data_IF_923001344750
#
_entry.id   IF_923001344750
#
_cell.length_a   1.000
_cell.length_b   1.000
_cell.length_c   1.000
_cell.angle_alpha   90.00
_cell.angle_beta   90.00
_cell.angle_gamma   90.00
#
_symmetry.space_group_name_H-M   'P 1'
#
loop_
_entity.id
_entity.type
_entity.pdbx_description
1 polymer ?
#
# COMPACT_ATOMS: atom_id res chain seq x y z
N UNK A 1 6.92 -2.95 60.41
CA UNK A 1 7.71 -2.56 59.39
C UNK A 1 8.02 -3.44 58.56
N UNK A 2 7.03 -3.91 57.87
CA UNK A 2 7.56 -4.92 56.09
C UNK A 2 7.25 -4.25 55.75
N UNK A 3 8.59 -3.96 54.27
CA UNK A 3 8.58 -3.46 53.20
C UNK A 3 8.09 -3.86 52.21
N UNK A 4 6.63 -3.87 51.70
CA UNK A 4 6.04 -4.27 50.83
C UNK A 4 6.73 -3.74 49.29
N UNK A 5 7.89 -4.57 48.92
CA UNK A 5 8.18 -4.13 47.84
C UNK A 5 7.51 -4.07 46.24
N UNK A 6 6.87 -2.75 45.73
CA UNK A 6 6.30 -2.52 44.74
C UNK A 6 7.26 -3.21 43.32
N UNK A 7 6.55 -3.91 42.77
CA UNK A 7 7.11 -4.47 41.85
C UNK A 7 6.72 -3.28 40.69
N UNK A 8 7.94 -2.51 40.01
CA UNK A 8 6.81 -1.38 39.06
C UNK A 8 7.00 -2.52 37.95
N UNK A 9 5.86 -1.80 36.70
CA UNK A 9 5.91 -2.51 35.61
C UNK A 9 4.43 -2.98 34.72
N UNK A 10 3.81 -4.00 35.58
CA UNK A 10 2.37 -4.38 34.83
C UNK A 10 1.52 -3.26 34.85
N UNK A 11 1.64 -2.64 33.78
CA UNK A 11 0.39 -2.02 33.32
C UNK A 11 -1.08 -2.45 33.32
N UNK A 12 -2.05 -2.12 34.04
CA UNK A 12 -3.33 -3.40 34.07
C UNK A 12 -3.65 -3.11 32.74
N UNK A 13 -3.86 -3.95 32.04
CA UNK A 13 -4.41 -4.07 30.74
C UNK A 13 -5.76 -2.97 30.09
N UNK A 14 -6.85 -2.99 31.18
CA UNK A 14 -7.92 -2.54 31.04
C UNK A 14 -7.86 -0.90 31.16
N UNK A 15 -6.32 -0.19 31.64
CA UNK A 15 -5.80 1.03 31.72
C UNK A 15 -5.31 1.45 30.69
N UNK A 16 -4.44 0.47 29.98
CA UNK A 16 -3.71 0.54 28.74
C UNK A 16 -4.83 0.85 27.46
N UNK A 17 -5.81 -0.03 27.58
CA UNK A 17 -7.03 -0.09 27.30
C UNK A 17 -7.72 1.11 26.72
N UNK A 18 -8.26 1.88 28.06
CA UNK A 18 -8.43 2.93 28.16
C UNK A 18 -7.87 4.56 27.78
N UNK A 19 -6.40 4.13 27.82
CA UNK A 19 -5.62 5.39 27.52
C UNK A 19 -5.52 5.15 25.89
N UNK A 20 -5.46 3.58 25.57
CA UNK A 20 -5.87 3.71 23.88
C UNK A 20 -6.78 4.10 23.16
N UNK A 21 -8.17 4.25 23.67
CA UNK A 21 -9.16 4.78 23.10
C UNK A 21 -9.71 6.21 22.95
N UNK A 22 -8.84 6.67 24.78
CA UNK A 22 -9.22 7.87 24.58
C UNK A 22 -7.93 8.92 23.73
N UNK A 23 -6.63 8.64 23.76
CA UNK A 23 -5.63 9.32 23.54
C UNK A 23 -5.15 9.11 22.47
N UNK A 24 -5.18 7.33 21.91
CA UNK A 24 -4.46 6.90 20.87
C UNK A 24 -5.40 6.95 19.35
N UNK A 25 -6.42 6.67 19.76
CA UNK A 25 -7.35 6.65 18.52
C UNK A 25 -7.53 8.10 18.07
N UNK A 26 -7.62 9.16 18.77
CA UNK A 26 -7.62 10.35 18.12
C UNK A 26 -6.52 10.74 17.20
N UNK A 27 -5.21 10.51 17.95
CA UNK A 27 -3.77 10.51 17.19
C UNK A 27 -3.97 9.83 15.77
N UNK A 28 -4.20 8.44 15.93
CA UNK A 28 -4.11 7.23 14.95
C UNK A 28 -5.16 8.36 13.94
N UNK A 29 -6.18 8.73 14.57
CA UNK A 29 -7.06 9.93 13.29
C UNK A 29 -6.57 10.83 12.93
N UNK A 30 -5.28 12.00 13.19
CA UNK A 30 -5.00 12.56 12.46
C UNK A 30 -4.03 12.50 11.83
N UNK A 31 -2.94 10.97 12.69
CA UNK A 31 -1.98 10.53 11.47
C UNK A 31 -2.79 10.00 9.79
N UNK A 32 -3.99 9.42 10.01
CA UNK A 32 -4.34 9.15 8.71
C UNK A 32 -5.04 10.08 7.76
N UNK A 33 -5.59 11.22 8.82
CA UNK A 33 -6.11 12.23 7.61
C UNK A 33 -4.49 13.06 6.85
N UNK A 34 -3.71 12.90 7.80
CA UNK A 34 -2.48 13.73 7.39
C UNK A 34 -2.02 12.61 5.97
N UNK A 35 -1.83 11.33 6.24
CA UNK A 35 -1.68 10.46 4.88
C UNK A 35 -2.29 10.56 3.88
N UNK A 36 -4.00 10.57 4.00
CA UNK A 36 -4.64 10.88 3.27
C UNK A 36 -4.49 12.10 2.40
N UNK A 37 -4.02 13.40 3.10
CA UNK A 37 -3.66 15.05 2.43
C UNK A 37 -2.61 14.85 1.42
N UNK A 38 -1.26 13.99 2.25
CA UNK A 38 -0.55 13.80 1.23
C UNK A 38 -0.64 13.06 0.44
N UNK A 39 -1.28 12.49 0.24
CA UNK A 39 -1.83 11.01 -0.94
C UNK A 39 -2.30 11.91 -1.97
N UNK A 40 -3.27 12.76 -1.37
CA UNK A 40 -4.22 13.54 -2.27
C UNK A 40 -3.94 15.12 -2.32
N UNK A 41 -2.42 15.34 -2.43
CA UNK A 41 -1.53 16.81 -2.38
C UNK A 41 -2.13 17.20 -4.41
N UNK A 42 -2.20 16.32 -4.75
CA UNK A 42 -2.39 16.78 -6.28
C UNK A 42 -3.28 16.13 -6.80
N UNK A 43 -4.23 16.77 -7.40
CA UNK A 43 -5.66 16.68 -8.08
C UNK A 43 -5.46 15.46 -9.23
N UNK A 44 -6.34 14.77 -9.27
CA UNK A 44 -6.07 13.56 -10.32
C UNK A 44 -6.76 13.76 -11.85
N UNK A 45 -6.73 13.40 -12.88
CA UNK A 45 -7.50 13.53 -13.96
C UNK A 45 -8.53 12.67 -13.48
N UNK A 46 -9.62 13.32 -14.12
CA UNK A 46 -11.29 12.51 -13.64
C UNK A 46 -11.22 11.42 -14.13
N UNK A 47 -10.84 11.47 -15.13
CA UNK A 47 -10.89 9.48 -16.30
C UNK A 47 -9.78 8.98 -15.11
N UNK A 48 -9.10 9.07 -14.46
CA UNK A 48 -8.63 7.94 -13.45
C UNK A 48 -9.39 7.55 -11.76
N UNK A 49 -10.18 8.73 -12.17
CA UNK A 49 -10.63 8.80 -10.20
C UNK A 49 -11.30 7.52 -10.31
N UNK A 50 -12.39 6.98 -10.92
CA UNK A 50 -13.10 5.65 -10.83
C UNK A 50 -12.04 4.49 -11.45
N UNK A 51 -10.84 4.78 -11.82
CA UNK A 51 -10.39 3.58 -12.13
C UNK A 51 -9.38 3.04 -11.00
N UNK A 52 -9.52 3.96 -10.25
CA UNK A 52 -8.43 3.91 -8.81
C UNK A 52 -9.09 2.66 -7.61
N UNK A 53 -8.43 1.85 -7.19
CA UNK A 53 -8.99 0.84 -6.53
C UNK A 53 -8.96 1.39 -5.13
N UNK A 54 -9.50 1.02 -4.49
CA UNK A 54 -9.42 1.39 -2.91
C UNK A 54 -8.60 1.16 -2.24
N UNK A 55 -7.84 2.29 -1.75
CA UNK A 55 -7.04 2.18 -0.82
C UNK A 55 -6.66 1.83 0.72
N UNK A 56 -5.85 0.79 0.89
CA UNK A 56 -5.99 0.37 2.48
C UNK A 56 -4.70 1.38 3.08
N UNK A 57 -5.21 2.10 4.15
CA UNK A 57 -4.13 2.36 5.20
C UNK A 57 -4.14 1.39 6.30
N UNK A 58 -3.23 1.24 6.72
CA UNK A 58 -2.62 -0.09 7.47
C UNK A 58 -1.82 0.57 8.25
N UNK A 59 -2.58 0.36 10.48
CA UNK A 59 -2.13 0.93 11.09
C UNK A 59 -1.38 -0.21 12.00
N UNK A 60 0.01 0.07 12.13
CA UNK A 60 0.73 -1.30 12.67
C UNK A 60 0.84 -0.52 13.91
N UNK A 61 0.20 -1.68 15.01
CA UNK A 61 0.57 -1.05 16.64
C UNK A 61 1.26 -1.69 17.18
N UNK A 62 2.36 -1.41 18.34
CA UNK A 62 3.11 -2.13 19.12
C UNK A 62 2.38 -3.33 19.91
N UNK A 63 3.15 -3.84 20.00
CA UNK A 63 2.74 -5.96 20.51
C UNK A 63 1.50 -5.45 22.05
N UNK A 64 1.79 -5.06 22.82
CA UNK A 64 1.21 -4.39 24.09
C UNK A 64 -0.44 -3.58 23.74
N UNK A 65 0.12 -2.45 22.56
CA UNK A 65 -1.27 -1.64 22.47
C UNK A 65 -1.93 -2.90 21.59
N UNK A 66 -1.64 -3.47 20.62
CA UNK A 66 -2.41 -4.69 19.62
C UNK A 66 -2.97 -5.44 20.65
N UNK A 67 -2.62 -5.87 21.49
CA UNK A 67 -2.98 -7.11 22.47
C UNK A 67 -4.16 -6.78 22.98
N UNK A 68 -4.10 -5.00 23.72
CA UNK A 68 -4.74 -4.12 24.67
C UNK A 68 -6.42 -3.85 23.78
N UNK A 69 -5.87 -4.01 22.32
CA UNK A 69 -7.37 -3.55 21.29
C UNK A 69 -7.93 -5.39 21.01
N UNK A 70 -7.54 -6.05 20.66
CA UNK A 70 -7.88 -7.30 19.99
C UNK A 70 -9.12 -7.49 20.52
N UNK A 71 -9.78 -7.17 21.83
CA UNK A 71 -11.47 -7.71 21.75
C UNK A 71 -12.13 -6.53 21.29
N UNK A 72 -11.45 -5.25 20.76
CA UNK A 72 -12.59 -4.36 20.24
C UNK A 72 -12.30 -4.22 18.92
N UNK A 73 -11.08 -4.24 18.04
CA UNK A 73 -10.09 -4.24 16.80
C UNK A 73 -11.38 -3.90 15.74
N UNK A 74 -11.98 -4.88 15.86
CA UNK A 74 -13.30 -4.82 14.20
C UNK A 74 -14.11 -3.03 14.12
N UNK A 75 -14.42 -2.85 15.35
CA UNK A 75 -15.01 -1.51 15.92
C UNK A 75 -14.49 -0.53 15.43
N UNK A 76 -12.96 -0.45 16.15
CA UNK A 76 -11.60 0.71 15.30
C UNK A 76 -11.55 0.84 14.71
N UNK A 77 -11.66 -0.59 13.37
CA UNK A 77 -11.08 -0.25 12.37
C UNK A 77 -12.01 -0.10 11.56
N UNK A 78 -13.50 -0.17 11.72
CA UNK A 78 -14.94 0.83 11.37
C UNK A 78 -15.04 2.11 11.28
N UNK A 79 -14.46 2.66 13.13
CA UNK A 79 -14.58 4.12 13.09
C UNK A 79 -13.53 4.59 12.40
N UNK A 80 -11.97 3.56 12.27
CA UNK A 80 -10.87 4.84 11.90
C UNK A 80 -11.46 4.77 9.99
N UNK A 81 -12.09 3.78 9.80
CA UNK A 81 -12.54 3.80 7.94
C UNK A 81 -13.48 4.87 7.76
N UNK A 82 -14.65 4.69 8.58
CA UNK A 82 -15.64 5.79 8.58
C UNK A 82 -15.33 7.08 8.37
N UNK A 83 -14.20 7.23 9.54
CA UNK A 83 -13.53 8.45 9.64
C UNK A 83 -12.92 8.96 8.43
N UNK A 84 -11.98 7.84 7.83
CA UNK A 84 -11.20 8.41 6.96
C UNK A 84 -12.33 8.37 5.57
N UNK A 85 -13.07 7.82 5.21
CA UNK A 85 -13.90 8.31 4.13
C UNK A 85 -14.84 9.08 4.71
N UNK A 86 -15.08 9.93 5.40
CA UNK A 86 -15.57 10.96 5.26
C UNK A 86 -14.55 12.42 5.27
N UNK A 87 -13.47 11.97 5.24
CA UNK A 87 -12.41 12.69 4.82
C UNK A 87 -12.10 12.92 3.49
N UNK A 88 -11.82 11.27 3.40
CA UNK A 88 -11.61 10.95 1.47
C UNK A 88 -12.38 10.96 0.48
N UNK A 89 -14.12 11.38 1.23
CA UNK A 89 -15.06 11.86 -0.21
C UNK A 89 -14.83 13.24 -0.41
N UNK A 90 -13.61 14.09 0.23
CA UNK A 90 -13.27 15.07 -0.24
C UNK A 90 -12.30 15.28 -2.14
N UNK A 91 -12.38 13.75 -1.82
CA UNK A 91 -11.11 13.48 -3.03
C UNK A 91 -11.79 12.54 -4.15
N UNK A 92 -12.79 12.24 -3.97
CA UNK A 92 -13.38 10.95 -4.54
C UNK A 92 -12.77 9.49 -4.20
N UNK A 93 -12.52 9.15 -3.00
CA UNK A 93 -11.54 8.56 -2.73
C UNK A 93 -12.20 7.52 -1.71
N UNK A 94 -12.07 5.95 -2.13
CA UNK A 94 -12.17 5.08 -1.10
C UNK A 94 -11.61 4.95 -0.27
N UNK A 95 -11.59 5.01 1.23
CA UNK A 95 -10.37 4.24 1.99
C UNK A 95 -10.74 3.19 2.93
N UNK A 96 -9.83 2.23 3.66
CA UNK A 96 -10.37 1.23 4.16
C UNK A 96 -9.21 1.03 5.59
N UNK A 97 -9.50 1.10 7.17
CA UNK A 97 -8.44 1.27 7.56
C UNK A 97 -8.27 -0.40 8.20
N UNK A 98 -7.04 -0.44 8.75
CA UNK A 98 -6.36 -2.12 8.72
C UNK A 98 -5.75 -2.25 10.27
N UNK A 99 -6.10 -2.69 11.09
CA UNK A 99 -5.09 -3.09 12.35
C UNK A 99 -4.39 -4.19 12.31
N UNK A 100 -2.93 -3.67 12.31
CA UNK A 100 -2.18 -5.44 12.53
C UNK A 100 -1.47 -5.01 13.52
N UNK A 101 -0.34 -5.84 14.49
CA UNK A 101 0.54 -6.34 15.05
C UNK A 101 2.14 -6.32 14.73
N UNK A 102 2.84 -5.30 15.58
CA UNK A 102 4.02 -5.21 15.03
C UNK A 102 4.75 -6.50 15.86
N UNK A 103 5.43 -7.30 15.42
CA UNK A 103 6.88 -7.85 16.14
C UNK A 103 7.76 -7.50 16.81
N UNK A 104 8.17 -6.66 16.39
CA UNK A 104 9.20 -5.67 17.58
C UNK A 104 8.85 -4.65 18.33
N UNK A 105 8.99 -5.09 19.47
CA UNK A 105 8.56 -4.26 20.95
C UNK A 105 9.06 -3.16 21.25
N UNK A 106 9.80 -3.13 20.05
CA UNK A 106 10.71 -1.09 20.31
C UNK A 106 9.97 -0.10 19.30
N UNK A 107 9.18 -0.43 18.55
CA UNK A 107 8.41 0.57 17.30
C UNK A 107 7.37 1.37 18.08
N UNK A 108 7.48 2.67 17.77
CA UNK A 108 5.97 3.16 17.87
C UNK A 108 4.83 2.99 18.52
N UNK A 109 4.44 3.68 19.32
CA UNK A 109 2.78 3.05 19.56
C UNK A 109 2.20 2.77 18.79
N UNK A 110 2.59 3.43 17.30
CA UNK A 110 1.50 2.57 16.11
C UNK A 110 2.73 3.60 14.86
N UNK A 111 2.26 3.21 13.80
CA UNK A 111 2.79 3.23 12.47
C UNK A 111 1.67 3.43 11.32
N UNK A 112 1.75 4.72 10.73
CA UNK A 112 0.41 4.32 9.81
C UNK A 112 1.16 4.25 8.39
N UNK A 113 0.88 3.09 7.44
CA UNK A 113 1.34 3.07 6.09
C UNK A 113 0.11 2.96 5.03
N UNK A 114 0.17 3.07 3.82
CA UNK A 114 -0.67 2.74 2.86
C UNK A 114 -0.41 2.08 1.61
N UNK A 115 -1.15 1.64 0.72
CA UNK A 115 -1.39 0.63 0.43
C UNK A 115 -2.67 0.44 -0.73
N UNK A 116 -2.01 0.28 -2.26
CA UNK A 116 -3.18 0.58 -3.37
C UNK A 116 -3.95 -0.73 -3.49
N UNK A 117 -4.68 -0.87 -3.35
CA UNK A 117 -6.05 -1.95 -3.74
C UNK A 117 -5.87 -3.06 -3.43
N UNK A 118 -6.93 -3.90 -2.50
CA UNK A 118 -7.91 -5.43 -2.51
C UNK A 118 -6.12 -5.83 -1.14
N UNK A 119 -5.10 -5.48 -1.13
CA UNK A 119 -3.91 -6.13 -0.80
C UNK A 119 -3.46 -6.34 0.96
N UNK A 120 -5.41 -6.27 1.80
CA UNK A 120 -4.76 -6.73 3.07
C UNK A 120 -6.57 -7.95 2.60
N UNK A 121 -5.82 -8.99 2.25
CA UNK A 121 -6.46 -10.43 2.07
C UNK A 121 -7.62 -10.76 2.90
N UNK A 122 -9.04 -10.67 2.32
CA UNK A 122 -10.13 -11.34 3.06
C UNK A 122 -9.90 -12.26 3.75
N UNK A 123 -9.06 -12.00 5.28
CA UNK A 123 -9.15 -13.53 5.89
C UNK A 123 -10.40 -13.89 6.79
N UNK A 124 -11.71 -12.83 6.66
CA UNK A 124 -12.67 -13.60 7.07
C UNK A 124 -13.34 -14.96 6.13
N UNK A 125 -13.43 -14.66 4.88
CA UNK A 125 -13.86 -15.93 4.05
C UNK A 125 -13.12 -17.25 4.12
N UNK A 126 -11.38 -17.54 4.59
CA UNK A 126 -10.83 -18.51 4.83
C UNK A 126 -11.22 -19.54 6.04
N UNK A 127 -11.88 -18.51 7.22
CA UNK A 127 -12.75 -19.14 8.26
C UNK A 127 -13.63 -20.31 7.76
N UNK A 128 -14.46 -20.36 6.81
CA UNK A 128 -15.42 -21.07 6.73
C UNK A 128 -15.39 -22.73 6.18
N UNK A 129 -14.14 -23.07 5.37
CA UNK A 129 -13.10 -24.28 5.17
C UNK A 129 -13.24 -25.54 6.35
N UNK A 130 -12.85 -25.20 7.38
CA UNK A 130 -12.31 -26.27 8.63
C UNK A 130 -12.95 -25.69 9.55
N UNK A 131 -14.13 -26.75 9.74
CA UNK A 131 -15.27 -26.28 10.72
C UNK A 131 -14.55 -27.09 12.37
N UNK A 132 -15.67 -26.65 13.44
CA UNK A 132 -15.65 -27.03 14.87
C UNK A 132 -14.64 -26.93 15.98
N UNK A 133 -14.37 -25.92 16.50
CA UNK A 133 -14.37 -26.10 18.14
C UNK A 133 -14.50 -24.33 18.34
N UNK A 134 -15.05 -23.41 19.42
CA UNK A 134 -15.12 -22.72 19.66
C UNK A 134 -13.89 -21.99 20.57
N UNK A 135 -13.15 -21.02 20.18
CA UNK A 135 -12.29 -20.25 20.45
C UNK A 135 -11.87 -18.59 20.33
N UNK A 136 -12.33 -17.98 21.21
CA UNK A 136 -11.88 -16.68 20.22
C UNK A 136 -10.73 -16.32 19.21
N UNK A 137 -11.30 -15.27 18.66
CA UNK A 137 -10.15 -15.52 17.10
C UNK A 137 -8.44 -14.32 17.74
N UNK A 138 -7.80 -15.10 17.62
CA UNK A 138 -6.56 -14.59 17.52
C UNK A 138 -6.08 -13.98 16.26
N UNK A 139 -5.33 -12.49 15.99
CA UNK A 139 -5.29 -11.76 14.88
C UNK A 139 -3.76 -12.58 14.67
N UNK A 140 -3.92 -13.20 13.24
CA UNK A 140 -3.18 -13.55 12.26
C UNK A 140 -2.05 -12.66 11.51
N UNK A 141 -1.41 -12.31 11.62
CA UNK A 141 0.03 -12.93 10.52
C UNK A 141 1.04 -11.56 10.56
N UNK A 142 2.50 -12.12 11.47
CA UNK A 142 3.64 -11.40 11.19
C UNK A 142 3.98 -11.02 9.94
N UNK A 143 4.09 -9.34 10.40
CA UNK A 143 4.98 -8.93 9.09
C UNK A 143 6.47 -8.54 9.57
N UNK A 144 7.67 -9.46 8.50
CA UNK A 144 8.72 -9.16 9.49
C UNK A 144 9.75 -7.90 8.60
N UNK A 145 8.63 -7.37 7.79
CA UNK A 145 9.33 -5.88 7.09
C UNK A 145 9.33 -5.01 7.94
N UNK A 146 8.60 -4.61 9.08
CA UNK A 146 7.94 -3.58 9.89
C UNK A 146 9.21 -2.76 10.53
N UNK A 147 10.56 -2.55 9.56
CA UNK A 147 11.70 -1.67 10.32
C UNK A 147 12.45 -1.14 9.25
N UNK A 148 12.60 -0.20 9.74
CA UNK A 148 13.19 1.34 8.89
C UNK A 148 12.34 2.08 7.96
N UNK A 149 11.54 3.07 8.48
CA UNK A 149 11.44 4.07 7.71
C UNK A 149 12.42 4.89 7.87
N UNK A 150 13.39 5.03 6.75
CA UNK A 150 13.74 6.44 6.85
C UNK A 150 12.78 7.51 5.86
N UNK A 151 12.18 8.33 5.77
CA UNK A 151 11.85 9.46 5.04
C UNK A 151 13.22 9.85 4.32
N UNK A 152 13.67 9.08 3.90
CA UNK A 152 15.07 10.04 3.03
C UNK A 152 14.22 10.54 1.84
N UNK A 153 14.33 11.69 2.11
CA UNK A 153 13.71 12.78 1.01
C UNK A 153 14.58 12.25 -0.89
N UNK A 154 13.90 11.29 -1.32
CA UNK A 154 14.86 10.81 -2.42
C UNK A 154 14.44 12.10 -3.25
N UNK A 155 15.35 13.09 -3.33
CA UNK A 155 15.69 14.41 -4.24
C UNK A 155 14.85 14.15 -5.63
N UNK A 156 13.70 15.09 -5.57
CA UNK A 156 13.06 14.91 -6.97
C UNK A 156 11.93 14.24 -6.99
N UNK A 157 11.68 13.38 -5.74
CA UNK A 157 10.36 12.63 -5.73
C UNK A 157 9.55 13.30 -5.07
N UNK A 158 8.13 12.93 -5.67
CA UNK A 158 7.10 13.66 -4.91
C UNK A 158 6.34 12.61 -4.98
N UNK A 159 5.40 12.20 -3.49
CA UNK A 159 4.70 11.28 -3.17
C UNK A 159 3.33 11.49 -4.26
N UNK A 160 2.67 10.30 -4.89
CA UNK A 160 1.46 10.51 -5.37
C UNK A 160 1.51 11.57 -6.97
N UNK A 161 2.26 12.26 -7.36
CA UNK A 161 2.53 12.35 -8.65
C UNK A 161 2.71 11.70 -9.69
N UNK A 162 2.72 9.99 -9.45
CA UNK A 162 3.19 9.80 -10.28
C UNK A 162 2.05 8.38 -10.21
N UNK A 163 1.15 7.49 -11.35
CA UNK A 163 0.55 6.65 -11.66
C UNK A 163 0.77 5.36 -12.13
N UNK A 164 0.70 4.38 -12.05
CA UNK A 164 1.01 3.37 -13.02
C UNK A 164 -0.30 2.89 -13.50
N UNK A 165 -0.24 3.18 -14.98
CA UNK A 165 -1.39 2.23 -15.44
C UNK A 165 -1.20 1.28 -16.28
N UNK A 166 -2.16 0.45 -16.12
CA UNK A 166 -2.72 -0.78 -16.46
C UNK A 166 -3.09 -0.80 -17.56
N UNK A 167 -2.99 -1.60 -19.17
CA UNK A 167 -3.51 -1.68 -20.39
C UNK A 167 -3.67 -3.01 -20.77
N UNK A 168 -4.62 -3.35 -21.36
CA UNK A 168 -5.00 -4.61 -21.86
C UNK A 168 -4.32 -4.82 -23.12
N UNK A 169 -4.99 -5.93 -23.88
CA UNK A 169 -3.94 -5.69 -25.35
C UNK A 169 -4.49 -5.14 -26.17
N UNK A 170 -5.98 -4.97 -26.13
CA UNK A 170 -6.11 -3.76 -26.70
C UNK A 170 -5.82 -2.25 -26.78
N UNK A 171 -4.59 -2.09 -25.91
CA UNK A 171 -4.54 -0.58 -25.17
C UNK A 171 -5.67 0.58 -24.79
N UNK A 172 -6.64 -0.38 -23.79
CA UNK A 172 -7.71 -0.25 -23.01
C UNK A 172 -6.95 0.07 -21.87
N UNK A 173 -6.89 1.94 -21.11
CA UNK A 173 -7.02 1.51 -19.53
C UNK A 173 -7.56 0.52 -18.82
N UNK A 174 -7.65 -0.37 -18.21
CA UNK A 174 -7.72 -0.92 -17.21
C UNK A 174 -8.04 -0.75 -15.97
N UNK A 175 -6.76 -0.19 -14.84
CA UNK A 175 -6.38 -0.24 -13.69
C UNK A 175 -5.43 0.80 -14.28
N UNK A 176 -5.49 1.79 -12.56
CA UNK A 176 -4.58 2.88 -12.60
C UNK A 176 -4.50 2.69 -10.90
N UNK A 177 -3.45 3.00 -10.51
CA UNK A 177 -2.85 2.90 -9.07
C UNK A 177 -1.82 4.00 -8.80
N UNK A 178 -1.91 4.74 -7.83
CA UNK A 178 -1.21 5.55 -7.13
C UNK A 178 -0.15 5.63 -6.67
N UNK A 179 1.15 5.97 -7.11
CA UNK A 179 2.53 5.55 -6.38
C UNK A 179 2.41 6.34 -5.19
N UNK A 180 2.53 6.53 -4.03
CA UNK A 180 3.27 6.73 -2.74
C UNK A 180 4.84 6.68 -2.69
N UNK A 181 5.38 5.54 -2.63
CA UNK A 181 6.87 5.55 -2.57
C UNK A 181 7.53 5.07 -3.31
N UNK A 182 8.84 5.94 -3.24
CA UNK A 182 9.70 5.99 -4.79
C UNK A 182 10.41 4.90 -5.57
N UNK A 183 10.05 3.47 -4.19
CA UNK A 183 10.53 1.86 -4.83
C UNK A 183 9.11 1.60 -4.10
N UNK A 184 8.78 0.68 -5.09
CA UNK A 184 7.58 -0.03 -5.29
C UNK A 184 7.30 -1.45 -5.76
N UNK A 185 6.88 -2.38 -5.87
CA UNK A 185 6.68 -3.68 -6.82
C UNK A 185 5.36 -3.70 -6.87
N UNK A 186 5.22 -4.66 -8.37
CA UNK A 186 4.13 -5.19 -9.09
C UNK A 186 4.01 -6.40 -9.19
N UNK A 187 2.97 -6.81 -8.94
CA UNK A 187 2.91 -7.96 -9.24
C UNK A 187 1.24 -9.05 -9.93
N UNK A 188 1.28 -9.92 -9.31
CA UNK A 188 -0.23 -10.78 -9.67
C UNK A 188 -1.03 -10.90 -8.02
N UNK A 189 -2.06 -10.33 -8.15
CA UNK A 189 -2.36 -10.86 -6.71
C UNK A 189 -2.58 -11.96 -6.24
N UNK A 190 -1.78 -12.38 -4.99
CA UNK A 190 -1.97 -13.26 -4.01
C UNK A 190 -2.29 -13.40 -2.85
N UNK A 191 -2.68 -14.10 -2.24
CA UNK A 191 -3.26 -14.37 -0.66
C UNK A 191 -2.10 -14.66 0.01
N UNK A 192 -0.44 -15.46 -0.21
CA UNK A 192 0.42 -15.09 0.20
C UNK A 192 0.87 -13.99 0.49
N UNK A 193 0.94 -13.70 1.81
CA UNK A 193 1.73 -12.26 2.49
C UNK A 193 3.02 -12.33 1.76
N UNK A 194 4.15 -13.37 1.45
CA UNK A 194 5.48 -13.31 1.81
C UNK A 194 5.70 -13.43 -0.07
N UNK A 195 4.96 -12.70 -0.84
CA UNK A 195 4.62 -13.41 -2.24
C UNK A 195 4.12 -11.72 -3.11
N UNK A 196 3.65 -10.93 -1.24
CA UNK A 196 2.33 -10.01 -2.06
C UNK A 196 3.27 -9.08 -2.65
N UNK A 197 3.25 -7.98 -3.88
CA UNK A 197 3.24 -7.02 -4.01
C UNK A 197 2.78 -5.45 -3.52
N UNK A 198 3.66 -4.73 -3.47
CA UNK A 198 2.78 -3.52 -3.50
C UNK A 198 1.92 -2.77 -4.27
N UNK A 199 1.93 -3.00 -5.88
CA UNK A 199 0.77 -3.02 -6.67
C UNK A 199 0.27 -4.32 -6.77
N UNK A 200 -1.03 -4.75 -6.39
CA UNK A 200 -1.13 -5.91 -7.43
C UNK A 200 -2.44 -5.78 -8.51
N UNK A 201 -1.64 -6.01 -9.87
CA UNK A 201 -2.52 -6.32 -10.92
C UNK A 201 -3.60 -7.18 -10.95
N UNK A 202 -4.82 -6.38 -11.04
CA UNK A 202 -5.80 -7.63 -11.35
C UNK A 202 -5.96 -8.61 -12.30
N UNK A 203 -6.54 -9.94 -12.20
CA UNK A 203 -6.54 -11.04 -13.36
C UNK A 203 -5.47 -10.47 -14.45
N UNK A 204 -4.60 -10.82 -14.07
CA UNK A 204 -3.07 -11.28 -14.55
C UNK A 204 -2.41 -12.36 -14.57
N UNK A 205 -2.91 -13.47 -14.98
CA UNK A 205 -2.43 -14.98 -14.90
C UNK A 205 -0.85 -15.02 -15.55
N UNK A 206 -0.62 -14.33 -16.37
CA UNK A 206 0.62 -13.93 -17.12
C UNK A 206 1.79 -13.30 -16.22
N UNK A 207 1.24 -12.85 -14.91
CA UNK A 207 2.49 -11.89 -14.23
C UNK A 207 2.71 -12.67 -13.24
N UNK A 208 3.74 -13.02 -12.40
CA UNK A 208 4.43 -13.16 -11.81
C UNK A 208 3.95 -12.43 -10.33
N UNK A 209 3.69 -13.21 -9.33
CA UNK A 209 3.09 -12.73 -7.94
C UNK A 209 3.83 -11.09 -7.31
N UNK A 210 5.02 -11.29 -8.07
CA UNK A 210 6.20 -10.53 -7.71
C UNK A 210 6.81 -9.72 -9.11
N UNK A 211 6.49 -9.52 -10.18
CA UNK A 211 6.93 -9.49 -11.26
C UNK A 211 8.19 -8.26 -11.20
N UNK A 212 7.73 -7.06 -10.65
CA UNK A 212 8.46 -5.82 -10.86
C UNK A 212 8.77 -5.43 -9.60
N UNK A 213 10.10 -5.17 -9.61
CA UNK A 213 10.12 -3.71 -8.41
C UNK A 213 10.99 -2.38 -9.68
N UNK A 214 10.18 -1.35 -8.89
CA UNK A 214 10.79 0.02 -9.37
C UNK A 214 11.27 1.00 -8.50
N UNK A 215 11.83 1.39 -8.92
CA UNK A 215 12.78 2.62 -7.93
C UNK A 215 12.75 3.83 -9.20
N UNK A 216 12.31 4.99 -8.14
CA UNK A 216 12.57 6.06 -8.75
C UNK A 216 13.85 6.87 -9.39
N UNK A 217 14.61 7.23 -10.58
CA UNK A 217 15.57 7.73 -10.24
C UNK A 217 15.75 8.47 -11.66
N UNK A 218 16.72 9.78 -11.42
CA UNK A 218 17.01 10.82 -12.31
C UNK A 218 17.72 10.35 -13.48
N UNK A 219 18.00 10.37 -14.17
CA UNK A 219 18.96 10.06 -15.10
C UNK A 219 19.09 10.68 -16.36
N UNK A 220 20.51 11.88 -16.64
CA UNK A 220 20.39 12.48 -17.37
C UNK A 220 19.77 14.19 -17.43
N UNK A 221 19.14 14.37 -16.14
CA UNK A 221 18.41 14.98 -16.23
C UNK A 221 16.98 14.78 -16.10
N UNK A 222 16.58 13.65 -16.65
CA UNK A 222 15.03 13.65 -16.79
C UNK A 222 14.94 12.46 -15.31
N UNK A 223 13.49 12.69 -15.02
CA UNK A 223 12.77 11.86 -14.10
C UNK A 223 12.76 10.37 -14.89
N UNK A 224 12.45 9.41 -14.23
CA UNK A 224 12.20 7.89 -14.64
C UNK A 224 11.92 6.88 -13.67
N UNK A 225 12.44 5.65 -13.91
CA UNK A 225 12.14 4.55 -13.14
C UNK A 225 12.89 3.39 -13.27
N UNK A 226 14.00 3.42 -12.75
CA UNK A 226 14.66 1.78 -12.81
C UNK A 226 13.90 0.40 -12.54
N UNK A 227 13.90 -0.16 -13.05
CA UNK A 227 13.14 -1.24 -13.87
C UNK A 227 13.63 -2.82 -13.21
N UNK A 228 13.47 -3.38 -12.19
CA UNK A 228 14.20 -4.82 -11.94
C UNK A 228 12.99 -5.96 -12.52
N UNK A 229 13.40 -6.64 -13.43
CA UNK A 229 12.73 -7.73 -13.69
C UNK A 229 12.93 -9.49 -12.62
N UNK A 230 11.67 -8.87 -11.72
CA UNK A 230 12.12 -10.26 -10.55
C UNK A 230 11.57 -11.35 -10.91
N UNK A 231 10.51 -11.06 -12.24
CA UNK A 231 9.22 -12.74 -11.92
C UNK A 231 10.06 -13.48 -12.89
N UNK A 232 9.63 -14.41 -13.71
CA UNK A 232 9.28 -15.35 -14.85
C UNK A 232 9.60 -14.92 -16.06
N UNK A 233 8.99 -14.02 -15.97
CA UNK A 233 8.28 -13.43 -18.15
C UNK A 233 9.40 -12.75 -18.03
N UNK A 234 9.83 -12.62 -19.30
CA UNK A 234 10.67 -11.38 -20.00
C UNK A 234 9.85 -10.53 -19.89
N UNK A 235 10.53 -9.10 -19.66
CA UNK A 235 9.65 -7.41 -19.28
C UNK A 235 10.46 -6.68 -20.55
N UNK A 236 9.70 -6.22 -21.63
CA UNK A 236 9.92 -5.52 -22.66
C UNK A 236 9.73 -4.14 -22.13
N UNK A 237 10.92 -3.17 -22.56
CA UNK A 237 10.95 -2.09 -22.53
C UNK A 237 11.30 -1.65 -24.26
N UNK A 238 11.06 -0.41 -24.51
CA UNK A 238 11.63 -0.23 -26.07
C UNK A 238 13.06 -0.59 -26.54
N UNK A 239 13.43 -1.39 -27.38
CA UNK A 239 14.34 -1.40 -27.64
C UNK A 239 15.62 -2.33 -26.43
N UNK A 240 14.70 -2.98 -25.68
CA UNK A 240 15.74 -3.77 -24.58
C UNK A 240 14.09 -4.82 -24.12
N UNK A 241 15.09 -6.18 -24.48
CA UNK A 241 14.01 -7.60 -23.22
C UNK A 241 15.09 -7.38 -22.29
N UNK A 242 14.27 -7.65 -20.99
CA UNK A 242 14.34 -7.76 -19.51
C UNK A 242 14.67 -9.15 -19.49
N UNK A 243 15.14 -10.01 -19.13
CA UNK A 243 15.13 -11.53 -19.00
C UNK A 243 14.41 -11.58 -17.05
N UNK A 244 13.79 -12.59 -17.05
CA UNK A 244 13.42 -12.60 -15.24
C UNK A 244 14.29 -13.28 -14.66
N UNK A 245 14.41 -12.33 -13.67
CA UNK A 245 15.75 -12.54 -12.54
C UNK A 245 15.56 -14.05 -11.71
N UNK A 246 14.30 -14.53 -11.45
CA UNK A 246 13.92 -15.82 -10.73
C UNK A 246 14.03 -15.20 -9.32
N UNK A 247 14.30 -14.34 -8.99
CA UNK A 247 14.18 -13.23 -7.98
C UNK A 247 13.63 -13.80 -6.14
N UNK A 248 14.04 -14.67 -5.14
CA UNK A 248 13.69 -14.76 -4.24
C UNK A 248 12.91 -13.59 -3.26
N UNK A 249 12.07 -13.76 -2.27
CA UNK A 249 11.56 -12.92 -1.49
C UNK A 249 12.89 -12.33 -0.95
N UNK A 250 12.95 -11.47 -0.32
CA UNK A 250 14.12 -10.45 0.67
C UNK A 250 15.33 -10.71 -0.42
N UNK A 251 15.44 -10.71 -1.75
CA UNK A 251 16.49 -10.15 -2.74
C UNK A 251 16.65 -8.62 -2.79
N UNK A 252 17.77 -8.11 -2.32
CA UNK A 252 18.32 -7.24 -2.17
C UNK A 252 18.28 -6.51 -4.08
N UNK A 253 18.15 -5.13 -4.06
CA UNK A 253 17.51 -5.39 -5.46
C UNK A 253 19.07 -4.75 -6.12
N UNK A 254 19.93 -4.00 -5.45
CA UNK A 254 21.45 -4.08 -5.69
C UNK A 254 21.96 -5.09 -6.41
N UNK A 255 21.68 -6.71 -5.98
CA UNK A 255 22.37 -7.50 -6.00
C UNK A 255 21.71 -8.02 -7.31
N UNK A 256 20.80 -7.34 -8.05
CA UNK A 256 20.05 -8.15 -9.15
C UNK A 256 21.36 -7.42 -10.21
N UNK A 257 21.22 -9.04 -10.68
CA UNK A 257 22.43 -8.52 -12.53
C UNK A 257 21.92 -7.80 -13.32
N UNK A 258 22.44 -6.73 -13.83
CA UNK A 258 22.70 -5.76 -14.34
C UNK A 258 21.48 -5.92 -15.88
N UNK A 259 21.39 -6.96 -16.36
CA UNK A 259 20.99 -7.89 -17.46
C UNK A 259 19.41 -7.81 -17.25
N UNK A 260 19.15 -8.00 -16.24
CA UNK A 260 17.87 -7.72 -15.53
C UNK A 260 17.09 -6.68 -15.20
N UNK A 261 18.01 -6.01 -15.70
CA UNK A 261 17.35 -4.12 -14.92
C UNK A 261 17.62 -3.59 -16.40
N UNK A 262 16.27 -2.14 -16.42
CA UNK A 262 16.20 -1.39 -17.40
C UNK A 262 16.06 0.36 -16.53
N UNK A 263 15.91 0.94 -17.55
CA UNK A 263 15.18 2.11 -17.11
C UNK A 263 14.35 2.73 -17.96
N UNK A 264 12.88 3.02 -17.42
CA UNK A 264 11.88 3.66 -17.92
C UNK A 264 11.17 5.21 -17.94
N UNK A 265 11.23 6.05 -19.09
CA UNK A 265 10.67 7.24 -18.45
C UNK A 265 9.38 7.39 -18.58
N UNK A 266 8.60 8.12 -18.11
CA UNK A 266 7.43 8.39 -17.66
C UNK A 266 6.73 8.36 -18.92
N UNK A 267 5.38 8.00 -19.38
CA UNK A 267 4.43 7.67 -20.47
C UNK A 267 5.09 6.81 -21.00
N UNK A 268 6.01 5.82 -21.05
CA UNK A 268 6.89 5.00 -21.88
C UNK A 268 5.87 3.49 -21.71
N UNK A 269 5.92 2.62 -22.84
CA UNK A 269 5.08 1.65 -22.08
C UNK A 269 6.08 0.58 -22.00
N UNK A 270 5.70 -0.46 -20.93
CA UNK A 270 6.60 -1.62 -20.96
C UNK A 270 5.25 -2.90 -20.67
N UNK A 271 5.71 -3.76 -21.46
CA UNK A 271 5.39 -5.28 -21.84
C UNK A 271 5.82 -6.61 -20.92
N UNK A 272 5.10 -6.98 -20.31
CA UNK A 272 5.48 -8.39 -19.67
C UNK A 272 4.92 -9.70 -20.66
N UNK A 273 6.16 -10.45 -20.87
CA UNK A 273 5.71 -11.42 -21.74
C UNK A 273 4.97 -10.72 -22.56
N UNK A 274 4.38 -12.41 -23.60
CA UNK A 274 3.85 -12.35 -24.64
C UNK A 274 2.59 -11.66 -24.83
N UNK A 275 2.07 -12.43 -23.73
CA UNK A 275 0.58 -12.16 -23.66
C UNK A 275 0.22 -11.40 -22.10
N UNK A 276 0.86 -11.03 -21.60
CA UNK A 276 0.79 -10.05 -20.33
C UNK A 276 0.59 -8.47 -20.64
N UNK A 277 -0.05 -7.80 -19.76
CA UNK A 277 -0.59 -6.67 -19.61
C UNK A 277 0.56 -5.59 -20.26
N UNK A 278 0.36 -4.50 -20.82
CA UNK A 278 1.04 -3.59 -20.92
C UNK A 278 1.05 -2.27 -19.48
N UNK A 279 2.64 -2.20 -19.21
CA UNK A 279 2.46 -0.59 -18.07
C UNK A 279 3.15 0.47 -18.45
N UNK A 280 2.37 1.57 -17.92
CA UNK A 280 2.77 2.82 -18.32
C UNK A 280 3.10 3.62 -16.79
N UNK A 281 4.01 4.33 -16.92
CA UNK A 281 4.05 5.12 -15.28
C UNK A 281 3.63 6.73 -16.22
N UNK A 282 2.66 7.46 -15.31
CA UNK A 282 2.33 8.56 -15.94
C UNK A 282 2.45 9.52 -14.78
N UNK A 283 3.01 10.63 -15.18
CA UNK A 283 3.30 11.88 -14.58
C UNK A 283 1.16 12.37 -14.31
N UNK A 284 1.09 13.14 -12.85
CA UNK A 284 -0.32 13.37 -12.57
C UNK A 284 0.30 14.93 -13.04
N UNK A 285 -0.46 15.67 -14.03
CA UNK A 285 -0.41 17.03 -14.76
C UNK A 285 -0.36 17.74 -13.28
N UNK A 286 0.28 18.45 -13.05
CA UNK A 286 0.28 20.13 -12.12
C UNK A 286 -0.96 20.68 -12.12
N UNK A 287 -1.50 21.23 -13.97
CA UNK A 287 -2.48 22.19 -14.15
C UNK A 287 -3.46 21.47 -14.26
N UNK A 288 -4.53 20.75 -14.05
CA UNK A 288 -5.40 20.34 -14.01
C UNK A 288 -6.47 21.34 -12.83
N UNK A 289 -6.34 22.24 -13.67
CA UNK A 289 -7.05 23.71 -12.62
C UNK A 289 -8.62 23.90 -13.69
N UNK A 290 -8.61 23.16 -14.90
CA UNK A 290 -9.50 24.15 -15.81
C UNK A 290 -10.68 22.54 -16.44
N UNK A 291 -10.78 21.97 -15.71
CA UNK A 291 -11.94 21.15 -15.88
C UNK A 291 -13.16 21.60 -15.10
N UNK A 292 -13.77 22.39 -16.24
CA UNK A 292 -15.10 22.61 -16.53
C UNK A 292 -16.03 21.37 -15.23
N UNK A 293 -16.51 22.41 -14.24
CA UNK A 293 -17.49 20.80 -13.27
C UNK A 293 -19.34 21.51 -14.13
N UNK A 294 -19.16 20.37 -14.50
CA UNK A 294 -20.68 20.19 -15.02
C UNK A 294 -21.75 20.53 -14.20
N UNK A 295 -22.59 22.02 -14.48
CA UNK A 295 -23.52 22.10 -13.33
C UNK A 295 -24.59 21.15 -13.05
N UNK A 296 -24.80 20.11 -13.89
CA UNK A 296 -25.98 19.19 -13.93
C UNK A 296 -25.47 18.61 -12.19
N UNK A 297 -24.96 18.52 -11.46
CA UNK A 297 -24.65 17.26 -10.23
C UNK A 297 -25.37 18.33 -9.44
N UNK A 298 -26.88 17.48 -9.15
CA UNK A 298 -27.70 17.97 -8.13
C UNK A 298 -27.26 18.04 -6.58
N UNK A 299 -27.73 19.21 -6.46
CA UNK A 299 -27.34 18.80 -4.39
C UNK A 299 -28.74 18.54 -4.33
N UNK A 300 -29.21 17.74 -3.57
CA UNK A 300 -29.83 17.71 -3.14
C UNK A 300 -30.14 18.10 -1.15
N UNK A 301 -30.62 18.96 -0.82
CA UNK A 301 -30.59 19.61 0.24
C UNK A 301 -30.99 18.79 1.40
#
# INVERSE_FOLDING_TARGET
>A
MSDEERVPGSRDPQSLMDELLRAGVPEIKLALGEVIDRENARPLPARYARLLPETVLLVTLRPDAAAALTPIAPDVERELTDSCNRHGSLYDRAYRVRLERSEDPDVPFYVVSSHSGRDVGSLAETAKANGTGAVAPDLPVANPDATRVPTEVTPGWEPGRWLLVVEDLAGEEREAFRIGEPTFTVGRGTDDPQLRATIAISDAPHVSRRQLALAWEERDGAPGFRVYNLGLNEVRLPGIALPGAHAKNGTALESIDPKHVGWLPPGVPLHIGEKGPVLRIDEVPADLDDVRIDPDATVFE
#
